data_IF_359653129850
#
_entry.id   IF_359653129850
#
_cell.length_a   1.000
_cell.length_b   1.000
_cell.length_c   1.000
_cell.angle_alpha   90.00
_cell.angle_beta   90.00
_cell.angle_gamma   90.00
#
_symmetry.space_group_name_H-M   'P 1'
#
loop_
_entity.id
_entity.type
_entity.pdbx_description
1 polymer ?
#
# COMPACT_ATOMS: atom_id res chain seq x y z
N UNK A 1 -25.14 20.14 -14.55
CA UNK A 1 -26.47 19.39 -14.03
C UNK A 1 -25.43 17.66 -14.66
N UNK A 2 -24.64 17.39 -13.53
CA UNK A 2 -24.06 15.94 -13.39
C UNK A 2 -24.20 15.35 -11.94
N UNK A 3 -24.94 14.66 -11.60
CA UNK A 3 -25.39 13.21 -10.70
C UNK A 3 -25.16 13.74 -9.17
N UNK A 4 -25.62 13.48 -8.18
CA UNK A 4 -25.79 13.08 -7.00
C UNK A 4 -25.70 11.91 -7.18
N UNK A 5 -24.32 11.11 -6.77
CA UNK A 5 -24.26 10.16 -6.37
C UNK A 5 -24.41 10.16 -4.86
N UNK A 6 -25.04 9.71 -4.49
CA UNK A 6 -25.42 9.53 -2.59
C UNK A 6 -24.86 8.33 -2.49
N UNK A 7 -23.27 8.63 -1.77
CA UNK A 7 -23.27 7.24 -1.38
C UNK A 7 -21.23 7.05 -1.37
N UNK A 8 -21.00 8.07 -2.52
CA UNK A 8 -19.65 8.06 -2.97
C UNK A 8 -18.46 9.17 -2.33
N UNK A 9 -17.71 9.15 -0.75
CA UNK A 9 -17.28 10.09 -0.43
C UNK A 9 -16.29 10.51 -1.38
N UNK A 10 -16.25 11.72 -1.26
CA UNK A 10 -15.26 12.03 -2.28
C UNK A 10 -13.37 11.65 -1.89
N UNK A 11 -12.98 11.39 -3.16
CA UNK A 11 -11.15 11.01 -2.91
C UNK A 11 -10.46 11.77 -3.62
N UNK A 12 -9.07 11.71 -3.39
CA UNK A 12 -8.03 12.70 -3.42
C UNK A 12 -6.58 11.77 -3.54
N UNK A 13 -5.91 12.38 -4.12
CA UNK A 13 -4.62 11.72 -4.06
C UNK A 13 -3.73 11.89 -2.88
N UNK A 14 -2.61 11.55 -2.51
CA UNK A 14 -1.89 11.40 -1.38
C UNK A 14 -1.45 12.74 -1.69
N UNK A 15 -0.94 13.80 -1.02
CA UNK A 15 0.09 15.03 -1.10
C UNK A 15 -0.91 16.29 -2.17
N UNK A 16 -2.24 15.96 -2.56
CA UNK A 16 -3.12 17.26 -2.99
C UNK A 16 -3.69 18.20 -2.19
N UNK A 17 -3.84 19.05 -2.54
CA UNK A 17 -4.71 20.02 -1.85
C UNK A 17 -6.06 19.82 -1.94
N UNK A 18 -6.95 19.65 -0.83
CA UNK A 18 -8.43 18.83 -0.91
C UNK A 18 -9.50 20.33 -0.49
N UNK A 19 -9.98 20.40 -1.56
CA UNK A 19 -11.20 21.84 -0.58
C UNK A 19 -12.08 21.43 0.41
N UNK A 20 -12.65 21.77 0.92
CA UNK A 20 -13.67 21.51 2.25
C UNK A 20 -14.56 21.51 1.50
N UNK A 21 -14.73 22.57 0.77
CA UNK A 21 -16.22 23.51 0.37
C UNK A 21 -16.81 21.71 -0.58
N UNK A 22 -15.82 21.30 -1.24
CA UNK A 22 -16.52 19.94 -2.04
C UNK A 22 -17.30 18.64 -1.52
N UNK A 23 -16.43 19.18 0.04
CA UNK A 23 -16.92 17.85 1.50
C UNK A 23 -18.72 17.97 1.92
N UNK A 24 -18.55 19.28 1.83
CA UNK A 24 -20.53 19.87 2.86
C UNK A 24 -20.86 21.51 1.85
N UNK A 25 -22.28 21.20 1.27
CA UNK A 25 -23.07 21.86 0.63
C UNK A 25 -23.76 22.71 1.21
N UNK A 26 -23.75 22.79 2.55
CA UNK A 26 -25.00 22.95 3.51
C UNK A 26 -24.07 23.18 5.10
N UNK A 27 -24.53 24.76 5.40
CA UNK A 27 -24.37 25.71 6.69
C UNK A 27 -22.75 25.62 6.60
N UNK A 28 -22.37 26.85 7.64
CA UNK A 28 -21.27 27.61 7.73
C UNK A 28 -20.66 27.35 8.90
N UNK A 29 -19.76 26.01 8.88
CA UNK A 29 -19.15 25.83 10.37
C UNK A 29 -18.16 26.74 10.83
N UNK A 30 -18.53 27.24 12.23
CA UNK A 30 -17.40 27.91 12.93
C UNK A 30 -16.14 27.29 13.27
N UNK A 31 -15.99 26.10 13.47
CA UNK A 31 -14.69 25.22 13.30
C UNK A 31 -14.89 24.00 12.63
N UNK A 32 -13.90 23.60 11.98
CA UNK A 32 -13.30 22.45 11.37
C UNK A 32 -12.63 21.38 11.80
N UNK A 33 -12.41 20.16 12.23
CA UNK A 33 -11.65 19.35 12.29
C UNK A 33 -11.32 18.32 11.46
N UNK A 34 -9.73 17.93 11.09
CA UNK A 34 -9.78 16.84 10.02
C UNK A 34 -9.50 16.13 10.96
N UNK A 35 -9.63 14.58 10.70
CA UNK A 35 -8.99 13.96 12.04
C UNK A 35 -8.38 12.56 10.39
N UNK A 36 -7.09 12.46 10.99
CA UNK A 36 -6.52 11.80 9.62
C UNK A 36 -6.33 9.94 10.18
N UNK A 37 -5.98 9.02 9.23
CA UNK A 37 -6.01 7.95 9.35
C UNK A 37 -5.55 6.96 10.71
N UNK A 38 -5.03 8.04 11.53
CA UNK A 38 -4.03 7.46 12.55
C UNK A 38 -4.86 8.00 13.77
N UNK A 39 -5.94 9.04 13.70
CA UNK A 39 -6.23 9.70 14.67
C UNK A 39 -5.81 11.22 15.43
N UNK A 40 -4.97 11.67 14.76
CA UNK A 40 -4.77 12.73 14.36
C UNK A 40 -5.61 14.24 14.05
N UNK A 41 -5.48 15.13 14.81
CA UNK A 41 -6.72 16.15 14.80
C UNK A 41 -5.60 17.34 14.58
N UNK A 42 -6.74 18.00 13.47
CA UNK A 42 -6.43 19.16 12.51
C UNK A 42 -7.20 20.05 12.25
N UNK A 43 -7.21 21.43 13.72
CA UNK A 43 -8.37 21.98 13.74
C UNK A 43 -7.95 23.21 12.59
N UNK A 44 -9.04 23.82 11.87
CA UNK A 44 -9.22 24.78 11.05
C UNK A 44 -10.44 25.72 11.51
N UNK A 45 -9.31 26.91 11.80
CA UNK A 45 -10.45 27.88 11.86
C UNK A 45 -10.70 28.77 10.65
N UNK A 46 -12.04 29.25 10.75
CA UNK A 46 -12.88 29.36 9.63
C UNK A 46 -13.02 30.90 10.15
N UNK A 47 -13.12 31.51 11.26
CA UNK A 47 -13.14 32.41 11.61
C UNK A 47 -12.05 34.28 10.90
N UNK A 48 -12.68 34.38 10.06
CA UNK A 48 -12.33 35.83 9.39
C UNK A 48 -12.08 35.49 7.86
N UNK A 49 -12.65 34.39 6.94
CA UNK A 49 -12.22 33.99 5.69
C UNK A 49 -13.88 34.81 5.32
N UNK A 50 -13.50 35.01 4.13
CA UNK A 50 -14.43 35.94 3.29
C UNK A 50 -15.65 34.97 3.36
N UNK A 51 -16.99 35.13 2.16
CA UNK A 51 -18.17 34.09 2.23
C UNK A 51 -17.89 33.58 0.82
N UNK A 52 -16.46 33.74 -0.15
CA UNK A 52 -16.40 32.80 -1.13
C UNK A 52 -15.00 32.48 -0.64
N UNK A 53 -14.21 32.32 -0.15
CA UNK A 53 -13.35 31.66 -0.25
C UNK A 53 -13.41 29.82 0.70
N UNK A 54 -13.19 29.62 -1.12
CA UNK A 54 -12.53 28.32 -0.51
C UNK A 54 -11.26 27.73 0.48
N UNK A 55 -11.87 26.92 1.43
CA UNK A 55 -10.93 26.54 2.66
C UNK A 55 -10.44 25.26 1.88
N UNK A 56 -9.15 25.04 2.12
CA UNK A 56 -7.84 24.05 1.48
C UNK A 56 -7.60 23.46 2.62
N UNK A 57 -7.29 21.63 2.56
CA UNK A 57 -6.58 21.09 3.40
C UNK A 57 -5.42 20.53 2.65
N UNK A 58 -3.84 20.95 3.16
CA UNK A 58 -2.82 20.07 2.31
C UNK A 58 -1.86 18.97 3.23
N UNK A 59 -2.57 18.79 4.35
CA UNK A 59 -2.15 17.84 4.88
C UNK A 59 -2.29 16.31 4.72
N UNK A 60 -2.03 16.02 3.02
CA UNK A 60 -2.72 14.40 2.54
C UNK A 60 -1.11 13.56 2.31
N UNK A 61 -0.46 13.85 3.51
CA UNK A 61 0.82 12.36 3.17
C UNK A 61 0.66 10.96 3.23
N UNK A 62 -0.64 11.20 4.01
CA UNK A 62 -0.82 9.50 5.09
C UNK A 62 -2.10 9.20 3.85
N UNK A 63 -2.26 7.93 3.52
CA UNK A 63 -2.98 7.41 2.75
C UNK A 63 -3.99 6.61 3.49
N UNK A 64 -5.55 6.89 3.08
CA UNK A 64 -6.74 6.51 4.18
C UNK A 64 -7.38 7.21 3.93
N UNK A 65 -8.72 6.87 4.84
CA UNK A 65 -10.01 7.69 5.34
C UNK A 65 -9.53 9.12 6.12
N UNK A 66 -9.84 9.89 5.96
CA UNK A 66 -10.04 11.48 6.33
C UNK A 66 -10.84 11.74 6.71
N UNK A 67 -11.12 11.64 8.34
CA UNK A 67 -12.49 12.46 9.27
C UNK A 67 -12.88 13.90 9.04
N UNK A 68 -13.88 14.36 8.60
CA UNK A 68 -14.14 16.00 9.10
C UNK A 68 -15.41 15.87 9.68
N UNK A 69 -15.07 16.95 10.78
CA UNK A 69 -15.71 17.15 11.97
C UNK A 69 -16.30 18.50 11.92
N UNK A 70 -17.52 18.78 11.87
CA UNK A 70 -17.89 20.36 11.68
C UNK A 70 -18.59 20.53 13.13
N UNK A 71 -18.15 21.87 13.71
CA UNK A 71 -19.21 22.37 14.98
C UNK A 71 -19.87 23.77 14.13
N UNK A 72 -21.37 23.11 14.46
CA UNK A 72 -21.89 24.47 14.33
C UNK A 72 -22.91 25.20 15.87
N UNK A 73 -22.69 26.54 15.79
CA UNK A 73 -23.21 27.62 16.84
C UNK A 73 -23.41 26.55 18.39
N UNK A 74 -22.31 26.39 19.21
CA UNK A 74 -22.41 26.62 20.65
C UNK A 74 -23.09 24.95 21.00
N UNK A 75 -23.49 24.76 19.85
CA UNK A 75 -24.84 23.57 20.44
C UNK A 75 -23.90 22.21 19.54
N UNK A 76 -23.82 21.60 20.34
CA UNK A 76 -22.56 20.24 19.67
C UNK A 76 -22.93 19.15 18.76
N UNK A 77 -23.69 19.85 17.45
CA UNK A 77 -24.74 19.07 16.13
C UNK A 77 -22.94 18.89 15.61
N UNK A 78 -22.50 17.47 16.12
CA UNK A 78 -20.95 17.18 14.91
C UNK A 78 -21.47 16.21 14.30
N UNK A 79 -21.72 16.85 12.31
CA UNK A 79 -22.33 16.15 11.43
C UNK A 79 -20.77 15.59 10.98
N UNK A 80 -20.45 14.04 10.69
CA UNK A 80 -19.17 13.46 10.31
C UNK A 80 -18.95 13.27 8.94
N UNK A 81 -18.17 14.08 8.45
CA UNK A 81 -18.12 13.66 6.73
C UNK A 81 -16.78 12.73 6.22
N UNK A 82 -16.94 12.24 5.37
CA UNK A 82 -14.96 11.61 5.22
C UNK A 82 -14.80 11.65 4.13
N UNK A 83 -13.66 11.86 3.66
CA UNK A 83 -12.87 11.59 2.10
C UNK A 83 -11.94 10.67 2.33
N UNK A 84 -11.65 10.09 1.29
CA UNK A 84 -10.42 9.09 0.93
C UNK A 84 -9.20 9.74 0.28
N UNK A 85 -8.15 9.34 0.70
CA UNK A 85 -6.89 10.08 0.54
C UNK A 85 -6.08 9.00 -0.04
N UNK A 86 -5.90 9.01 -1.65
CA UNK A 86 -5.44 7.14 -2.35
C UNK A 86 -3.93 7.52 -2.50
N UNK A 87 -2.91 6.47 -2.80
CA UNK A 87 -2.04 6.97 -3.64
C UNK A 87 -2.15 6.76 -4.81
N UNK A 88 -1.41 7.51 -5.85
CA UNK A 88 -1.64 7.77 -7.19
C UNK A 88 -1.64 6.68 -8.02
N UNK A 89 -2.20 6.17 -8.92
CA UNK A 89 -2.23 5.17 -9.16
C UNK A 89 -0.55 4.53 -10.32
N UNK A 90 0.32 5.73 -10.07
CA UNK A 90 1.45 5.04 -10.91
C UNK A 90 2.78 5.33 -9.81
N UNK A 91 2.11 5.64 -8.51
CA UNK A 91 3.49 5.82 -7.63
C UNK A 91 3.12 3.85 -7.28
N UNK A 92 2.10 3.17 -7.12
CA UNK A 92 1.81 2.00 -6.62
C UNK A 92 2.05 0.81 -7.33
N UNK A 93 2.44 0.81 -8.80
CA UNK A 93 2.92 0.01 -9.85
C UNK A 93 4.43 0.08 -9.68
N UNK A 94 4.80 -1.56 -8.58
CA UNK A 94 6.03 -1.92 -9.01
C UNK A 94 6.68 -2.91 -10.25
N UNK A 95 5.36 -3.11 -11.20
CA UNK A 95 6.32 -3.55 -12.32
C UNK A 95 6.75 -2.34 -13.22
N UNK A 96 6.91 -0.86 -13.48
CA UNK A 96 7.42 -0.30 -13.57
C UNK A 96 9.23 -0.17 -13.04
N UNK A 97 9.37 -0.49 -11.98
CA UNK A 97 10.48 -0.95 -11.16
C UNK A 97 11.47 -1.77 -11.43
N UNK A 98 13.02 -1.61 -12.41
CA UNK A 98 13.88 -2.90 -12.58
C UNK A 98 14.16 -3.93 -11.21
N UNK A 99 14.44 -4.61 -11.65
CA UNK A 99 14.29 -5.96 -10.40
C UNK A 99 15.99 -5.45 -9.56
N UNK A 100 16.51 -4.64 -10.03
CA UNK A 100 17.92 -4.01 -9.21
C UNK A 100 17.51 -3.11 -8.13
N UNK A 101 16.05 -1.84 -8.90
CA UNK A 101 15.39 -1.09 -7.55
C UNK A 101 14.88 -1.53 -6.78
N UNK A 102 14.24 -2.56 -7.40
CA UNK A 102 13.73 -3.66 -6.54
C UNK A 102 14.63 -4.08 -4.85
N UNK A 103 15.64 -4.52 -5.29
CA UNK A 103 16.27 -4.84 -4.33
C UNK A 103 17.07 -4.09 -3.82
N UNK A 104 16.96 -3.04 -3.81
CA UNK A 104 17.57 -1.58 -3.23
C UNK A 104 16.61 -1.33 -2.01
N UNK A 105 14.84 -1.68 -2.51
CA UNK A 105 14.12 -1.32 -1.61
C UNK A 105 14.18 -2.25 -0.54
N UNK A 106 14.35 -3.30 -0.37
CA UNK A 106 13.90 -4.44 0.17
C UNK A 106 15.17 -4.90 0.80
N UNK A 107 16.18 -5.11 1.85
CA UNK A 107 16.95 -5.47 3.16
C UNK A 107 17.12 -6.74 3.06
N UNK A 108 16.82 -7.70 2.23
CA UNK A 108 16.20 -9.08 2.16
C UNK A 108 16.80 -9.76 1.10
N UNK A 109 17.06 -10.76 0.96
CA UNK A 109 18.12 -11.53 -0.29
C UNK A 109 16.05 -11.54 -1.07
N UNK A 110 15.91 -11.36 -2.33
CA UNK A 110 14.86 -11.28 -2.99
C UNK A 110 14.93 -12.07 -3.85
N UNK A 111 14.07 -12.92 -4.82
CA UNK A 111 14.07 -13.68 -5.83
C UNK A 111 13.03 -13.77 -6.18
N UNK A 112 13.06 -13.13 -7.11
CA UNK A 112 12.15 -12.84 -8.91
C UNK A 112 11.66 -13.60 -9.68
N UNK A 113 10.60 -13.95 -9.77
CA UNK A 113 10.43 -15.03 -10.85
C UNK A 113 9.85 -14.20 -12.34
N UNK A 114 9.83 -15.14 -13.07
CA UNK A 114 9.36 -14.75 -14.51
C UNK A 114 8.46 -15.12 -14.78
N UNK A 115 7.48 -14.33 -15.40
CA UNK A 115 6.38 -14.94 -16.06
C UNK A 115 6.00 -16.22 -16.44
N UNK A 116 4.91 -17.38 -16.24
CA UNK A 116 5.13 -18.73 -16.08
C UNK A 116 6.13 -19.80 -15.52
N UNK A 117 7.16 -19.17 -14.36
CA UNK A 117 7.56 -19.54 -13.88
C UNK A 117 6.59 -20.77 -12.47
N UNK A 118 7.03 -21.69 -12.23
CA UNK A 118 6.17 -22.87 -11.40
C UNK A 118 6.32 -22.08 -9.89
N UNK A 119 6.23 -21.19 -9.25
CA UNK A 119 5.81 -20.39 -8.11
C UNK A 119 6.15 -21.33 -6.85
N UNK A 120 4.56 -22.02 -7.26
CA UNK A 120 4.70 -23.21 -6.08
C UNK A 120 5.80 -24.42 -5.98
N UNK A 121 6.52 -24.66 -7.01
CA UNK A 121 7.66 -25.95 -6.58
C UNK A 121 8.62 -25.13 -6.48
N UNK A 122 9.18 -23.62 -6.81
CA UNK A 122 10.15 -22.72 -6.42
C UNK A 122 10.28 -22.60 -4.56
N UNK A 123 8.72 -22.14 -4.13
CA UNK A 123 8.87 -22.17 -3.05
C UNK A 123 8.71 -23.24 -1.80
N UNK A 124 8.47 -24.54 -2.20
CA UNK A 124 9.04 -25.78 -1.47
C UNK A 124 10.17 -26.03 -1.44
N UNK A 125 11.13 -25.67 -2.79
CA UNK A 125 12.66 -25.83 -2.69
C UNK A 125 13.27 -24.48 -2.00
N UNK A 126 12.67 -23.40 -2.11
CA UNK A 126 13.39 -22.02 -0.76
C UNK A 126 12.77 -22.50 0.35
N UNK A 127 11.60 -23.34 0.98
CA UNK A 127 11.18 -23.61 2.18
C UNK A 127 11.82 -25.06 3.05
N UNK A 128 12.35 -25.86 2.18
CA UNK A 128 12.66 -27.35 2.32
C UNK A 128 13.50 -27.20 2.48
N UNK A 129 14.80 -26.43 1.22
CA UNK A 129 15.77 -26.75 1.04
C UNK A 129 15.61 -27.87 -0.33
N UNK A 130 16.95 -28.25 -0.96
CA UNK A 130 17.62 -29.02 -2.15
C UNK A 130 17.36 -30.77 -1.43
N UNK A 131 16.96 -31.61 -1.57
CA UNK A 131 17.02 -33.03 -1.39
C UNK A 131 18.56 -33.42 -2.53
N UNK A 132 19.75 -33.60 -1.70
CA UNK A 132 21.22 -33.85 -1.93
C UNK A 132 21.14 -35.68 -1.70
N UNK A 133 19.78 -36.11 -1.66
CA UNK A 133 19.82 -37.78 -1.40
C UNK A 133 19.79 -38.57 -2.51
N UNK A 134 19.84 -38.05 -3.57
CA UNK A 134 19.78 -38.40 -4.56
C UNK A 134 21.40 -38.30 -5.71
N UNK A 135 21.82 -37.35 -5.39
CA UNK A 135 23.10 -36.97 -5.82
C UNK A 135 24.23 -37.62 -4.75
N UNK A 136 23.95 -38.01 -3.70
CA UNK A 136 24.86 -38.59 -2.60
C UNK A 136 24.56 -40.13 -3.14
N UNK A 137 23.76 -40.84 -3.48
CA UNK A 137 23.15 -42.01 -3.80
C UNK A 137 23.84 -42.40 -4.92
N UNK A 138 23.77 -41.40 -6.01
CA UNK A 138 24.26 -41.57 -7.69
C UNK A 138 25.64 -41.83 -7.41
N UNK A 139 26.60 -41.34 -6.24
CA UNK A 139 28.04 -41.16 -6.29
C UNK A 139 28.66 -42.40 -5.63
N UNK A 140 27.99 -42.86 -4.17
CA UNK A 140 27.77 -44.35 -3.94
C UNK A 140 28.11 -44.96 -4.98
N UNK A 141 26.90 -45.47 -6.20
CA UNK A 141 26.83 -45.95 -6.84
C UNK A 141 27.68 -45.84 -7.56
N UNK A 142 28.38 -45.06 -8.51
CA UNK A 142 29.23 -44.93 -9.54
C UNK A 142 30.63 -45.79 -8.28
N UNK A 143 31.07 -45.08 -7.00
CA UNK A 143 32.02 -45.41 -6.58
C UNK A 143 32.07 -47.24 -6.24
N UNK A 144 30.68 -47.46 -6.17
CA UNK A 144 30.71 -49.04 -6.04
C UNK A 144 30.89 -50.10 -7.56
N UNK A 145 30.75 -48.98 -8.91
CA UNK A 145 31.04 -49.56 -10.21
C UNK A 145 32.17 -49.47 -10.26
N UNK A 146 33.38 -48.45 -9.79
CA UNK A 146 34.59 -48.58 -10.00
C UNK A 146 35.22 -49.44 -9.38
N UNK A 147 34.71 -49.85 -7.77
CA UNK A 147 35.36 -50.75 -7.13
C UNK A 147 35.33 -52.19 -7.32
N UNK A 148 33.86 -52.22 -8.25
CA UNK A 148 33.73 -53.84 -8.76
C UNK A 148 34.36 -54.14 -9.87
N UNK A 149 34.95 -53.08 -10.78
CA UNK A 149 35.68 -52.91 -11.85
C UNK A 149 37.36 -53.46 -11.24
N UNK A 150 37.91 -52.69 -10.20
CA UNK A 150 39.36 -52.84 -9.52
C UNK A 150 39.22 -54.00 -8.95
N UNK A 151 38.53 -54.47 -8.12
CA UNK A 151 38.06 -55.64 -7.66
C UNK A 151 38.61 -57.30 -8.24
N UNK A 152 37.96 -57.03 -9.84
CA UNK A 152 37.84 -58.13 -10.84
C UNK A 152 39.90 -58.40 -10.33
N UNK A 153 40.24 -59.62 -10.54
CA UNK A 153 41.77 -60.20 -10.36
C UNK A 153 42.03 -60.67 -12.08
N UNK A 154 42.48 -59.78 -12.65
CA UNK A 154 43.04 -60.51 -14.25
C UNK A 154 43.78 -61.99 -13.97
#
# INVERSE_FOLDING_TARGET
ALAERKGLQPAFSAGSQVPIEAIRKDDRPTEITIIDPEGHEFPLSVAGQKLNQSIFFSRTDRVGIYQVEYEKDRISQITPTAFAVNIEPGEGDLALLSGDEIRELFPFPIQTFKEGESIAGQLVHARFGYTLWPIVLAIVVAFMFIEARLARPV
#
